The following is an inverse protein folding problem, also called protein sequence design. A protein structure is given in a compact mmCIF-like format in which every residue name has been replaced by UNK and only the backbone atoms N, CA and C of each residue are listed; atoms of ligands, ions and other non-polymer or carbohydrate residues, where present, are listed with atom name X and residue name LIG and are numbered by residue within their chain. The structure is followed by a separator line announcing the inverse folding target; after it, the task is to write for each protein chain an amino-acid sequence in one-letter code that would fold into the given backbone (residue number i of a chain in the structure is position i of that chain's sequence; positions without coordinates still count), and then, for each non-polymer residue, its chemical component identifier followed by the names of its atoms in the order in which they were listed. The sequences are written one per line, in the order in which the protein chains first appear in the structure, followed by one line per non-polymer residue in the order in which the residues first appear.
data_IF_722314313677
#
_entry.id   IF_722314313677
#
_cell.length_a   1.000
_cell.length_b   1.000
_cell.length_c   1.000
_cell.angle_alpha   90.00
_cell.angle_beta   90.00
_cell.angle_gamma   90.00
#
_symmetry.space_group_name_H-M   'P 1'
#
loop_
_entity.id
_entity.type
_entity.pdbx_description
1 polymer ?
#
# COMPACT_ATOMS: atom_id res chain seq x y z
N UNK A 1 13.64 14.24 -5.20
CA UNK A 1 13.06 14.26 -6.21
C UNK A 1 14.29 13.07 -7.14
N UNK A 2 13.50 12.62 -8.09
CA UNK A 2 13.94 11.50 -9.33
C UNK A 2 15.30 12.69 -9.63
N UNK A 3 16.28 11.55 -10.47
CA UNK A 3 17.35 12.47 -10.89
C UNK A 3 16.99 13.27 -12.41
N UNK A 4 15.13 13.08 -12.79
CA UNK A 4 14.69 13.87 -13.37
C UNK A 4 14.51 15.46 -13.12
N UNK A 5 14.39 15.78 -11.35
CA UNK A 5 13.73 16.97 -11.19
C UNK A 5 11.97 16.26 -10.93
N UNK A 6 11.54 15.29 -10.96
CA UNK A 6 10.11 15.03 -10.89
C UNK A 6 9.81 15.06 -9.15
N UNK A 7 9.13 15.47 -8.53
CA UNK A 7 8.92 15.31 -7.13
C UNK A 7 8.67 13.56 -7.14
N UNK A 8 8.59 13.12 -5.90
CA UNK A 8 8.38 11.96 -5.38
C UNK A 8 7.47 12.00 -4.19
N UNK A 9 6.06 11.59 -4.82
CA UNK A 9 5.15 11.62 -3.35
C UNK A 9 5.17 10.46 -3.13
N UNK A 10 4.77 10.48 -1.44
CA UNK A 10 4.67 9.21 -0.19
C UNK A 10 3.29 9.62 0.54
N UNK A 11 3.00 8.72 0.80
CA UNK A 11 1.62 8.07 1.43
C UNK A 11 1.97 6.95 2.12
N UNK A 12 1.52 7.44 3.73
CA UNK A 12 1.77 5.83 4.68
C UNK A 12 0.62 5.44 4.81
N UNK A 13 0.18 4.00 4.95
CA UNK A 13 -1.19 3.07 4.32
C UNK A 13 -1.03 2.25 5.36
N UNK A 14 -1.12 2.14 7.15
CA UNK A 14 -0.93 0.85 7.90
C UNK A 14 -2.28 0.26 7.75
N UNK A 15 -1.82 -0.99 8.21
CA UNK A 15 -3.34 -1.73 8.53
C UNK A 15 -3.52 -1.47 10.24
N UNK A 16 -2.88 -0.69 10.58
CA UNK A 16 -3.21 -0.28 12.24
C UNK A 16 -4.33 0.60 12.42
N UNK A 17 -5.16 0.65 13.08
CA UNK A 17 -5.78 1.95 14.01
C UNK A 17 -5.09 2.69 14.65
N UNK A 18 -5.52 4.27 14.48
CA UNK A 18 -5.23 5.31 15.36
C UNK A 18 -4.33 4.81 16.86
N UNK A 19 -5.06 4.20 17.50
CA UNK A 19 -4.72 4.05 18.61
C UNK A 19 -3.47 3.26 18.85
N UNK A 20 -3.44 2.15 18.46
CA UNK A 20 -2.11 1.20 17.91
C UNK A 20 -1.49 2.34 17.10
N UNK A 21 -1.22 2.64 15.84
CA UNK A 21 -0.25 3.74 15.52
C UNK A 21 -0.02 4.15 16.62
N UNK A 22 -0.54 5.33 17.25
CA UNK A 22 0.51 6.51 18.00
C UNK A 22 1.43 5.24 19.06
N UNK A 23 1.32 4.45 19.20
CA UNK A 23 1.96 3.85 20.39
C UNK A 23 3.19 2.88 19.31
N UNK A 24 2.88 2.51 18.27
CA UNK A 24 4.28 1.88 17.21
C UNK A 24 5.20 3.45 16.55
N UNK A 25 4.39 4.48 16.64
CA UNK A 25 4.98 5.07 15.90
C UNK A 25 5.55 6.19 17.63
N UNK A 26 5.61 6.48 18.48
CA UNK A 26 5.92 6.70 19.37
C UNK A 26 7.06 7.05 20.50
N UNK A 27 8.17 5.90 18.95
CA UNK A 27 9.84 6.59 19.17
C UNK A 27 10.02 7.87 18.89
N UNK A 28 11.32 8.46 19.21
CA UNK A 28 11.72 10.12 18.01
C UNK A 28 12.33 9.41 17.03
N UNK A 29 12.97 8.28 16.72
CA UNK A 29 13.56 7.97 15.34
C UNK A 29 12.14 7.57 14.62
N UNK A 30 11.29 6.79 14.58
CA UNK A 30 10.11 7.06 14.09
C UNK A 30 9.01 7.74 13.99
N UNK A 31 8.76 8.62 14.71
CA UNK A 31 8.39 10.11 14.26
C UNK A 31 9.37 10.72 13.50
N UNK A 32 10.90 10.73 13.49
CA UNK A 32 11.23 11.89 12.50
C UNK A 32 11.12 11.23 10.94
N UNK A 33 11.05 9.78 11.67
CA UNK A 33 11.25 9.69 9.71
C UNK A 33 9.71 9.94 9.19
N UNK A 34 8.60 8.99 9.93
CA UNK A 34 7.38 9.60 9.69
C UNK A 34 7.37 11.18 9.18
N UNK A 35 7.58 12.06 9.40
CA UNK A 35 7.50 13.30 9.52
C UNK A 35 8.02 14.11 8.17
N UNK A 36 8.69 12.72 7.51
CA UNK A 36 8.47 12.86 5.93
C UNK A 36 7.39 13.20 4.95
N UNK A 37 6.26 12.45 6.04
CA UNK A 37 4.92 12.05 5.16
C UNK A 37 4.11 13.10 5.53
N UNK A 38 3.38 14.03 4.89
CA UNK A 38 2.03 15.09 5.26
C UNK A 38 0.84 14.02 6.09
N UNK A 39 0.42 14.37 7.49
CA UNK A 39 -0.56 13.82 7.84
C UNK A 39 -1.88 13.72 6.82
N UNK A 40 -2.35 14.45 6.36
CA UNK A 40 -3.32 14.07 5.36
C UNK A 40 -3.00 12.66 4.45
N UNK A 41 -1.57 12.41 4.41
CA UNK A 41 -1.30 11.15 3.39
C UNK A 41 -0.90 10.40 4.29
N UNK A 42 -1.45 10.23 5.36
CA UNK A 42 -1.40 9.44 6.32
C UNK A 42 -2.80 8.30 6.72
N UNK A 43 -3.11 6.80 6.29
CA UNK A 43 -4.34 6.47 5.58
C UNK A 43 -4.31 5.60 6.87
N UNK A 44 -4.46 5.34 7.91
CA UNK A 44 -4.85 4.51 9.14
C UNK A 44 -5.86 3.44 8.84
N UNK A 45 -5.76 2.74 9.46
CA UNK A 45 -7.02 1.33 9.30
C UNK A 45 -8.09 1.37 9.74
N UNK A 46 -8.60 2.64 10.41
CA UNK A 46 -9.61 3.22 11.14
C UNK A 46 -9.97 4.46 9.96
N UNK A 47 -9.65 5.02 9.12
CA UNK A 47 -9.93 5.95 8.39
C UNK A 47 -11.07 5.82 7.92
N UNK A 48 -12.30 6.59 7.64
CA UNK A 48 -13.32 6.58 7.59
C UNK A 48 -13.72 6.60 5.74
N UNK A 49 -12.83 7.12 5.23
CA UNK A 49 -12.68 7.10 3.81
C UNK A 49 -12.33 5.34 3.42
N UNK A 50 -11.81 4.63 4.16
CA UNK A 50 -11.87 3.24 4.11
C UNK A 50 -13.01 2.34 4.53
N UNK A 51 -13.61 1.96 3.43
CA UNK A 51 -14.97 0.90 3.72
C UNK A 51 -15.24 -0.27 4.63
N UNK A 52 -15.50 0.03 5.88
CA UNK A 52 -14.99 -0.61 6.74
C UNK A 52 -15.44 -2.25 6.91
N UNK A 53 -16.82 -2.15 5.67
CA UNK A 53 -16.49 -4.03 5.29
C UNK A 53 -15.90 -4.82 4.23
N UNK A 54 -14.89 -3.46 3.64
CA UNK A 54 -14.22 -3.99 2.62
C UNK A 54 -13.01 -3.72 3.29
N UNK A 55 -12.25 -4.77 4.65
CA UNK A 55 -11.17 -4.94 4.94
C UNK A 55 -10.11 -5.98 3.88
N UNK A 56 -9.63 -6.11 4.46
CA UNK A 56 -8.10 -6.66 3.16
C UNK A 56 -9.04 -8.02 2.72
N UNK A 57 -8.71 -9.19 1.66
CA UNK A 57 -7.21 -8.24 0.60
C UNK A 57 -8.42 -7.18 -0.37
N UNK A 58 -9.54 -6.30 0.28
CA UNK A 58 -9.64 -4.81 -0.73
C UNK A 58 -9.13 -4.23 -0.85
N UNK A 59 -8.73 -3.38 -2.06
CA UNK A 59 -7.39 -2.44 -2.28
C UNK A 59 -8.39 -1.06 -1.73
N UNK A 60 -9.05 -0.70 -1.80
CA UNK A 60 -9.44 0.63 -1.04
C UNK A 60 -8.76 1.80 0.03
N UNK A 61 -7.89 0.91 1.17
CA UNK A 61 -6.57 1.65 1.49
C UNK A 61 -5.70 2.27 0.77
N UNK A 62 -5.32 1.29 -0.45
CA UNK A 62 -4.33 2.08 -1.14
C UNK A 62 -4.48 2.90 -2.52
N UNK A 63 -6.00 2.62 -2.46
CA UNK A 63 -6.83 3.62 -3.30
C UNK A 63 -6.89 5.12 -2.37
N UNK A 64 -7.44 5.15 -1.33
CA UNK A 64 -7.52 6.09 -0.71
C UNK A 64 -6.10 6.95 -0.55
N UNK A 65 -4.88 5.94 -0.17
CA UNK A 65 -3.55 6.59 -0.32
C UNK A 65 -3.34 7.27 -1.30
N UNK A 66 -3.62 6.84 -2.91
CA UNK A 66 -3.28 7.57 -3.91
C UNK A 66 -4.20 9.08 -4.04
N UNK A 67 -5.57 8.85 -4.22
CA UNK A 67 -6.43 9.97 -3.81
C UNK A 67 -5.47 11.14 -2.91
N UNK A 68 -4.51 11.27 -1.79
CA UNK A 68 -4.07 11.63 -0.66
C UNK A 68 -3.02 12.65 -1.69
N UNK A 69 -2.32 11.36 -2.81
CA UNK A 69 -1.03 12.04 -3.51
C UNK A 69 -1.48 13.14 -4.31
N UNK A 70 -2.74 12.95 -5.20
CA UNK A 70 -3.36 13.36 -6.07
C UNK A 70 -3.28 14.97 -5.63
N UNK A 71 -3.14 16.27 -5.95
CA UNK A 71 -3.90 17.53 -5.52
C UNK A 71 -5.18 17.78 -6.01
N UNK A 72 -5.81 18.58 -6.12
CA UNK A 72 -7.26 18.73 -6.41
C UNK A 72 -6.74 19.37 -8.11
N UNK A 73 -7.93 19.46 -8.73
CA UNK A 73 -7.99 19.22 -10.34
C UNK A 73 -6.64 20.85 -10.89
N UNK A 74 -6.91 21.81 -10.13
CA UNK A 74 -6.44 22.72 -10.30
C UNK A 74 -5.05 23.30 -9.86
N UNK A 75 -4.62 22.53 -9.28
CA UNK A 75 -3.02 22.76 -9.18
C UNK A 75 -2.18 22.06 -10.46
N UNK A 76 -2.55 22.20 -11.39
CA UNK A 76 -2.11 22.33 -12.67
C UNK A 76 -0.58 20.78 -12.86
N UNK A 77 -1.09 20.34 -12.04
CA UNK A 77 0.04 18.82 -11.63
C UNK A 77 -0.85 17.30 -12.40
N UNK A 78 0.07 16.56 -13.00
CA UNK A 78 -1.08 15.63 -13.74
C UNK A 78 -0.86 14.52 -12.60
N UNK A 79 -2.39 14.09 -12.57
CA UNK A 79 -2.71 13.15 -11.66
C UNK A 79 -1.70 11.74 -11.54
N UNK A 80 -1.53 11.71 -10.48
CA UNK A 80 -0.65 10.19 -10.29
C UNK A 80 -1.58 9.08 -10.86
N UNK A 81 -1.43 7.95 -11.30
CA UNK A 81 -2.10 6.88 -12.06
C UNK A 81 -1.37 5.66 -10.70
N UNK A 82 -2.45 4.48 -10.80
CA UNK A 82 -2.29 3.96 -9.82
C UNK A 82 -1.20 3.06 -10.59
N UNK A 83 -0.43 3.06 -11.85
CA UNK A 83 0.38 2.09 -12.25
C UNK A 83 1.87 2.96 -12.33
N UNK A 84 2.25 4.26 -11.73
CA UNK A 84 2.78 4.86 -11.30
C UNK A 84 3.35 4.80 -9.76
N UNK A 85 2.80 4.24 -9.24
CA UNK A 85 2.89 3.96 -7.97
C UNK A 85 3.17 2.54 -7.51
N UNK A 86 4.69 2.53 -6.50
CA UNK A 86 5.01 1.41 -5.84
C UNK A 86 4.87 1.61 -4.38
N UNK A 87 4.23 0.10 -3.94
CA UNK A 87 3.63 0.30 -2.83
C UNK A 87 5.21 -1.02 -2.31
N UNK A 88 5.58 -0.75 -0.93
CA UNK A 88 6.30 -1.13 0.21
C UNK A 88 5.59 -2.00 0.62
N UNK A 89 5.79 -3.32 0.78
CA UNK A 89 4.88 -4.23 1.96
C UNK A 89 5.42 -5.69 2.31
N UNK A 90 4.68 -6.25 3.90
CA UNK A 90 5.84 -7.13 3.68
C UNK A 90 4.58 -8.54 4.28
N UNK A 91 3.47 -8.10 4.34
CA UNK A 91 2.07 -8.99 4.48
C UNK A 91 1.68 -9.14 3.08
N UNK A 92 1.98 -10.61 2.96
CA UNK A 92 0.77 -11.39 1.53
C UNK A 92 -0.32 -10.59 1.24
N UNK A 93 -1.35 -10.43 2.42
CA UNK A 93 -2.78 -10.20 2.10
C UNK A 93 -2.45 -8.69 1.99
N UNK A 94 -2.01 -7.99 2.28
CA UNK A 94 -1.44 -6.61 1.14
C UNK A 94 -0.75 -6.49 0.16
N UNK A 95 -0.36 -7.28 -0.04
CA UNK A 95 0.49 -7.58 -1.60
C UNK A 95 -0.62 -7.44 -2.33
N UNK A 96 -1.40 -8.82 -1.70
CA UNK A 96 -2.72 -8.87 -2.75
C UNK A 96 -3.70 -7.34 -3.17
N UNK A 97 -3.76 -6.93 -1.89
CA UNK A 97 -4.34 -5.97 -1.95
C UNK A 97 -3.80 -4.42 -2.82
N UNK A 98 -2.49 -4.46 -2.48
CA UNK A 98 -2.08 -3.33 -3.62
C UNK A 98 -1.84 -3.64 -4.61
N UNK A 99 -1.75 -4.82 -5.63
CA UNK A 99 -1.75 -5.57 -6.65
C UNK A 99 -2.88 -5.30 -7.38
N UNK A 100 -4.25 -5.55 -6.50
CA UNK A 100 -5.87 -5.11 -6.64
C UNK A 100 -6.32 -3.75 -7.24
N UNK A 101 -5.33 -3.32 -6.42
CA UNK A 101 -5.49 -1.37 -6.57
C UNK A 101 -4.75 -0.99 -8.08
N UNK A 102 -4.31 -2.47 -8.87
CA UNK A 102 -3.22 -2.22 -9.93
C UNK A 102 -2.09 -1.39 -9.55
N UNK A 103 -1.36 -1.39 -8.83
CA UNK A 103 0.07 -0.47 -8.43
C UNK A 103 0.93 -1.72 -8.41
N UNK A 104 2.22 -1.52 -8.93
CA UNK A 104 3.34 -2.13 -8.51
C UNK A 104 4.03 -2.39 -6.86
N UNK A 105 4.87 -3.56 -7.11
CA UNK A 105 4.25 -4.00 -4.91
C UNK A 105 6.09 -4.42 -4.93
N UNK A 106 6.95 -4.03 -3.92
CA UNK A 106 7.83 -4.59 -3.48
C UNK A 106 7.92 -5.24 -2.16
N UNK A 107 8.11 -6.44 -2.10
CA UNK A 107 7.50 -7.04 -1.20
C UNK A 107 9.26 -7.41 -0.27
N UNK A 108 8.92 -7.21 0.86
CA UNK A 108 9.77 -7.07 1.46
C UNK A 108 9.65 -7.80 3.15
N UNK A 109 9.51 -9.16 2.86
CA UNK A 109 9.00 -10.22 4.18
C UNK A 109 10.21 -10.01 4.92
N UNK A 110 9.54 -10.50 6.70
CA UNK A 110 10.64 -11.22 7.49
C UNK A 110 10.69 -12.63 6.73
N UNK A 111 12.50 -12.68 7.44
CA UNK A 111 13.26 -13.81 6.32
C UNK A 111 12.66 -15.53 6.34
N UNK A 112 11.92 -15.46 7.96
CA UNK A 112 11.09 -16.85 8.07
C UNK A 112 9.71 -17.03 6.91
N UNK A 113 9.17 -15.64 6.35
CA UNK A 113 8.03 -15.66 5.67
C UNK A 113 8.81 -15.90 4.26
N UNK A 114 9.92 -15.02 4.16
CA UNK A 114 10.59 -15.45 2.73
C UNK A 114 11.03 -17.28 2.30
N UNK A 115 11.31 -17.33 3.69
CA UNK A 115 11.92 -19.36 3.59
C UNK A 115 10.11 -19.61 3.00
N UNK A 116 9.70 -19.45 3.75
CA UNK A 116 8.12 -20.26 3.90
C UNK A 116 7.21 -20.19 2.35
N UNK A 117 7.87 -19.16 1.55
CA UNK A 117 7.03 -18.99 0.52
C UNK A 117 8.07 -18.60 -0.35
N UNK A 118 9.36 -19.32 -0.69
CA UNK A 118 10.84 -19.41 -1.49
C UNK A 118 9.92 -19.52 -3.03
N UNK A 119 9.04 -21.01 -3.04
CA UNK A 119 8.54 -21.88 -4.16
C UNK A 119 7.28 -20.99 -4.76
N UNK A 120 6.96 -19.67 -4.15
CA UNK A 120 5.58 -19.19 -4.17
C UNK A 120 5.89 -17.82 -4.21
N UNK A 121 7.14 -17.56 -4.56
CA UNK A 121 7.15 -15.87 -4.72
C UNK A 121 6.52 -15.00 -6.17
N UNK A 122 6.68 -15.93 -6.98
CA UNK A 122 5.69 -15.41 -8.26
C UNK A 122 3.85 -14.86 -7.86
N UNK A 123 3.55 -16.22 -7.05
CA UNK A 123 2.22 -16.24 -6.54
C UNK A 123 2.42 -14.85 -5.56
N UNK A 124 2.96 -14.93 -4.79
CA UNK A 124 3.01 -13.85 -3.42
C UNK A 124 3.12 -12.56 -5.07
N UNK A 125 4.12 -11.98 -5.22
CA UNK A 125 4.11 -10.93 -5.85
C UNK A 125 3.00 -10.61 -7.12
N UNK A 126 2.70 -11.80 -7.95
CA UNK A 126 1.08 -11.09 -8.26
C UNK A 126 -0.11 -11.45 -7.51
N UNK A 127 0.25 -11.49 -6.05
CA UNK A 127 -1.28 -10.98 -4.94
C UNK A 127 -2.19 -12.64 -5.78
N UNK A 128 -1.61 -13.76 -5.62
CA UNK A 128 -2.23 -14.96 -6.36
C UNK A 128 -2.35 -16.05 -5.68
N UNK A 129 -1.50 -15.57 -4.17
CA UNK A 129 -2.11 -16.73 -2.70
C UNK A 129 -2.62 -17.84 -2.57
N UNK A 130 -4.32 -16.99 -2.81
CA UNK A 130 -5.58 -17.09 -2.47
C UNK A 130 -5.69 -17.63 -1.01
N UNK A 131 -5.11 -16.57 0.26
CA UNK A 131 -5.08 -16.84 1.02
C UNK A 131 -6.57 -16.42 1.81
N UNK A 132 -7.01 -15.93 1.56
CA UNK A 132 -8.66 -15.32 1.49
C UNK A 132 -9.72 -15.89 0.10
N UNK A 133 -10.62 -16.41 -0.02
CA UNK A 133 -11.32 -16.01 -0.65
C UNK A 133 -12.26 -15.70 -0.89
N UNK A 134 -12.15 -15.04 -2.28
CA UNK A 134 -12.08 -14.17 -2.66
C UNK A 134 -13.86 -14.22 -4.19
N UNK A 135 -14.42 -13.36 -3.51
CA UNK A 135 -16.01 -13.34 -4.34
C UNK A 135 -15.58 -12.61 -5.74
N UNK A 136 -15.07 -11.57 -5.47
CA UNK A 136 -14.62 -10.84 -7.21
C UNK A 136 -13.41 -11.31 -7.21
N UNK A 137 -13.21 -12.12 -8.31
CA UNK A 137 -11.95 -12.83 -8.99
C UNK A 137 -11.51 -11.87 -10.05
N UNK A 138 -12.01 -10.73 -10.41
CA UNK A 138 -11.54 -10.01 -11.70
C UNK A 138 -10.80 -8.98 -11.45
N UNK A 139 -10.64 -8.77 -9.97
CA UNK A 139 -9.44 -7.96 -9.50
C UNK A 139 -7.89 -8.36 -9.54
N UNK A 140 -7.94 -9.62 -9.73
CA UNK A 140 -6.61 -10.17 -9.32
C UNK A 140 -5.51 -9.47 -10.08
N UNK A 141 -4.18 -9.41 -9.43
CA UNK A 141 -3.00 -9.13 -10.88
C UNK A 141 -3.01 -9.78 -11.51
N UNK A 142 -1.73 -9.40 -12.45
CA UNK A 142 -0.95 -10.65 -13.51
C UNK A 142 0.28 -10.48 -12.81
N UNK A 143 0.79 -12.27 -13.31
CA UNK A 143 2.05 -12.65 -13.32
C UNK A 143 2.84 -11.80 -14.38
N UNK A 144 4.20 -11.51 -13.68
CA UNK A 144 5.11 -11.16 -14.91
C UNK A 144 5.71 -12.05 -15.69
N UNK A 145 5.35 -12.59 -16.85
CA UNK A 145 6.00 -13.64 -17.26
C UNK A 145 7.53 -12.91 -18.14
#
# INVERSE_FOLDING_TARGET
SASSGTKIHMALAPGTKSHSYKLKTSSPKTRRLLGFIQSDRQVLGDDPRVRQARGKPAPDIFLVALRTLNPAADSGESPISHKECLVFENSIIRIEAARRAGMRVVWVPHPDIAVEYQARQEDVLAGRTRLVDIRDKWQLGYIDN
#
